data_IF_020728125538
#
_entry.id   IF_020728125538
#
_cell.length_a   1.000
_cell.length_b   1.000
_cell.length_c   1.000
_cell.angle_alpha   90.00
_cell.angle_beta   90.00
_cell.angle_gamma   90.00
#
_symmetry.space_group_name_H-M   'P 1'
#
loop_
_entity.id
_entity.type
_entity.pdbx_description
1 polymer ?
#
# COMPACT_ATOMS: atom_id res chain seq x y z
N UNK A 1 16.10 25.02 26.78
CA UNK A 1 14.64 25.48 26.93
C UNK A 1 14.36 24.68 25.21
N UNK A 2 13.99 22.97 25.72
CA UNK A 2 14.22 22.42 24.10
C UNK A 2 12.79 22.63 23.85
N UNK A 3 12.76 23.32 21.99
CA UNK A 3 11.79 22.87 21.40
C UNK A 3 11.35 22.07 20.93
N UNK A 4 10.31 21.08 21.65
CA UNK A 4 10.04 20.06 20.49
C UNK A 4 8.82 20.46 19.27
N UNK A 5 9.67 20.10 18.33
CA UNK A 5 8.56 20.31 17.27
C UNK A 5 7.77 19.33 17.05
N UNK A 6 6.76 19.71 17.71
CA UNK A 6 5.51 19.29 17.33
C UNK A 6 5.15 19.26 15.66
N UNK A 7 4.40 18.03 15.40
CA UNK A 7 3.86 17.62 13.90
C UNK A 7 3.09 18.21 14.09
N UNK A 8 2.47 19.41 13.14
CA UNK A 8 1.74 20.33 12.38
C UNK A 8 0.16 19.48 12.45
N UNK A 9 -0.90 20.18 12.69
CA UNK A 9 -1.63 19.55 11.89
C UNK A 9 -2.05 19.26 10.92
N UNK A 10 -1.36 19.19 10.00
CA UNK A 10 -0.97 18.81 8.22
C UNK A 10 -0.20 17.55 7.83
N UNK A 11 0.70 17.33 8.97
CA UNK A 11 1.45 16.74 9.12
C UNK A 11 0.64 15.21 10.22
N UNK A 12 -0.65 15.23 11.24
CA UNK A 12 -1.12 14.63 11.89
C UNK A 12 -2.51 14.08 10.93
N UNK A 13 -2.97 14.59 10.07
CA UNK A 13 -3.91 14.60 8.91
C UNK A 13 -3.61 13.87 8.19
N UNK A 14 -2.11 14.08 6.86
CA UNK A 14 -1.64 13.03 6.40
C UNK A 14 -1.57 12.17 7.07
N UNK A 15 -1.21 11.46 8.25
CA UNK A 15 -1.10 10.13 8.93
C UNK A 15 -2.36 9.46 9.06
N UNK A 16 -3.51 10.20 9.05
CA UNK A 16 -4.75 9.81 9.00
C UNK A 16 -5.39 9.51 7.78
N UNK A 17 -5.00 10.23 7.00
CA UNK A 17 -5.72 10.20 5.64
C UNK A 17 -4.58 8.94 4.89
N UNK A 18 -3.84 8.59 5.12
CA UNK A 18 -3.17 7.50 4.66
C UNK A 18 -3.98 5.72 4.97
N UNK A 19 -4.60 5.25 3.79
CA UNK A 19 -5.08 4.27 4.64
C UNK A 19 -4.45 3.22 5.67
N UNK A 20 -4.85 3.04 6.41
CA UNK A 20 -4.03 1.80 7.69
C UNK A 20 -3.52 0.70 7.02
N UNK A 21 -4.20 0.27 6.09
CA UNK A 21 -3.49 -0.97 4.88
C UNK A 21 -2.22 -0.39 4.17
N UNK A 22 -2.22 0.80 3.82
CA UNK A 22 -0.78 1.06 3.06
C UNK A 22 0.36 1.15 4.04
N UNK A 23 -0.34 1.74 5.64
CA UNK A 23 1.23 1.38 6.42
C UNK A 23 1.44 0.01 6.43
N UNK A 24 0.68 -0.64 6.21
CA UNK A 24 0.94 -2.37 6.37
C UNK A 24 1.61 -2.43 5.56
N UNK A 25 1.23 -1.55 3.70
CA UNK A 25 2.25 -2.18 2.67
C UNK A 25 4.03 -1.84 2.42
N UNK A 26 3.90 -0.17 3.44
CA UNK A 26 5.22 0.29 3.50
C UNK A 26 6.43 -0.54 4.84
N UNK A 27 5.50 -1.41 5.42
CA UNK A 27 6.30 -2.11 6.48
C UNK A 27 6.82 -3.44 5.61
N UNK A 28 5.87 -4.11 4.82
CA UNK A 28 6.36 -5.21 4.52
C UNK A 28 7.64 -4.59 3.29
N UNK A 29 6.81 -3.83 2.51
CA UNK A 29 7.89 -3.14 1.59
C UNK A 29 9.33 -3.03 2.35
N UNK A 30 9.31 -2.65 2.94
CA UNK A 30 10.37 -1.97 4.10
C UNK A 30 11.68 -3.17 4.12
N UNK A 31 10.74 -4.22 4.88
CA UNK A 31 11.06 -5.65 4.77
C UNK A 31 11.92 -6.26 3.63
N UNK A 32 11.42 -6.15 2.12
CA UNK A 32 12.03 -6.60 1.26
C UNK A 32 13.26 -5.84 0.76
N UNK A 33 13.07 -4.51 1.00
CA UNK A 33 13.57 -3.62 0.43
C UNK A 33 15.18 -3.79 1.31
N UNK A 34 14.90 -4.06 2.34
CA UNK A 34 16.20 -4.14 3.14
C UNK A 34 16.81 -5.65 2.98
N UNK A 35 16.39 -6.63 2.50
CA UNK A 35 16.68 -7.95 2.36
C UNK A 35 17.64 -7.42 0.70
N UNK A 36 16.92 -7.01 0.39
CA UNK A 36 17.57 -7.20 -1.37
C UNK A 36 18.27 -5.94 -1.76
N UNK A 37 18.40 -4.72 -0.89
CA UNK A 37 18.44 -3.30 -1.37
C UNK A 37 19.25 -3.20 0.03
N UNK A 38 20.41 -3.63 1.19
CA UNK A 38 21.09 -3.60 2.19
C UNK A 38 21.89 -2.44 2.26
N UNK A 39 22.15 -1.98 1.03
CA UNK A 39 23.88 -0.57 1.22
C UNK A 39 23.02 0.12 0.49
N UNK A 40 22.03 0.76 0.56
CA UNK A 40 21.18 1.45 -0.68
C UNK A 40 21.42 2.60 0.37
N UNK A 41 21.42 3.68 -0.35
CA UNK A 41 21.98 4.99 0.72
C UNK A 41 20.41 5.67 1.06
N UNK A 42 20.29 6.56 1.97
CA UNK A 42 18.67 6.27 2.80
C UNK A 42 17.81 7.05 2.22
N UNK A 43 18.05 7.80 1.25
CA UNK A 43 16.91 8.76 0.26
C UNK A 43 16.69 7.06 -0.82
N UNK A 44 17.84 6.74 -1.57
CA UNK A 44 17.39 5.94 -2.52
C UNK A 44 16.31 4.52 -2.05
N UNK A 45 16.82 4.51 -0.79
CA UNK A 45 16.31 3.00 0.17
C UNK A 45 14.85 3.86 0.37
N UNK A 46 14.55 4.60 0.67
CA UNK A 46 13.19 4.91 1.39
C UNK A 46 12.18 5.43 0.07
N UNK A 47 12.75 6.11 -1.34
CA UNK A 47 12.19 5.67 -2.10
C UNK A 47 11.87 4.28 -2.85
N UNK A 48 12.50 3.49 -2.55
CA UNK A 48 12.25 1.82 -3.30
C UNK A 48 11.54 1.66 -2.23
N UNK A 49 11.25 1.86 -0.73
CA UNK A 49 10.33 1.06 -0.12
C UNK A 49 8.74 1.75 -0.22
N UNK A 50 8.72 2.92 -0.91
CA UNK A 50 7.15 3.66 -1.16
C UNK A 50 6.88 3.02 -2.35
N UNK A 51 7.78 3.28 -3.10
CA UNK A 51 7.55 2.39 -4.42
C UNK A 51 6.59 1.29 -4.66
N UNK A 52 7.81 0.55 -3.72
CA UNK A 52 7.24 -1.20 -3.71
C UNK A 52 5.92 -1.43 -2.82
N UNK A 53 5.82 -0.38 -1.97
CA UNK A 53 4.28 -0.55 -1.38
C UNK A 53 3.25 0.07 -2.17
N UNK A 54 3.08 0.99 -3.00
CA UNK A 54 2.42 1.52 -4.01
C UNK A 54 2.24 0.08 -4.86
N UNK A 55 3.56 -0.44 -5.39
CA UNK A 55 3.61 -1.67 -6.05
C UNK A 55 2.44 -2.72 -5.48
N UNK A 56 2.81 -3.39 -4.30
CA UNK A 56 2.01 -4.06 -3.51
C UNK A 56 0.58 -3.70 -3.53
N UNK A 57 0.26 -2.85 -2.97
CA UNK A 57 -1.02 -1.78 -3.42
C UNK A 57 -2.24 -2.09 -4.28
N UNK A 58 -1.42 -1.69 -5.14
CA UNK A 58 -2.01 -1.87 -6.98
C UNK A 58 -2.25 -3.25 -7.49
N UNK A 59 -1.34 -4.16 -7.04
CA UNK A 59 -1.75 -5.63 -7.25
C UNK A 59 -2.68 -6.52 -6.47
N UNK A 60 -2.46 -6.08 -4.83
CA UNK A 60 -3.79 -6.23 -4.59
C UNK A 60 -4.95 -6.12 -4.83
N UNK A 61 -5.01 -4.37 -4.64
CA UNK A 61 -6.29 -4.07 -5.27
C UNK A 61 -6.84 -4.21 -6.87
N UNK A 62 -5.83 -4.76 -7.70
CA UNK A 62 -6.25 -5.82 -9.21
C UNK A 62 -6.59 -6.91 -8.90
N UNK A 63 -6.32 -8.08 -7.75
CA UNK A 63 -6.58 -8.79 -7.39
C UNK A 63 -8.61 -8.99 -6.93
N UNK A 64 -8.53 -7.83 -5.94
CA UNK A 64 -10.26 -7.84 -5.43
C UNK A 64 -10.84 -7.61 -7.00
N UNK A 65 -10.11 -6.56 -7.78
CA UNK A 65 -11.13 -6.49 -9.06
C UNK A 65 -11.55 -7.80 -9.73
N UNK A 66 -10.47 -8.40 -9.63
CA UNK A 66 -10.91 -9.69 -10.13
C UNK A 66 -11.74 -10.24 -9.80
N UNK A 67 -11.49 -10.85 -8.84
CA UNK A 67 -12.64 -11.47 -7.78
C UNK A 67 -14.23 -11.31 -8.35
N UNK A 68 -13.93 -9.43 -7.87
CA UNK A 68 -15.30 -9.44 -8.14
C UNK A 68 -15.73 -9.38 -10.00
N UNK A 69 -15.54 -9.15 -10.90
CA UNK A 69 -15.53 -9.51 -12.12
C UNK A 69 -15.98 -11.62 -11.89
N UNK A 70 -15.09 -12.23 -11.49
CA UNK A 70 -15.72 -13.51 -11.64
C UNK A 70 -16.97 -13.71 -11.25
N UNK A 71 -17.39 -13.07 -9.62
CA UNK A 71 -18.69 -13.26 -9.26
C UNK A 71 -19.95 -12.30 -10.31
N UNK A 72 -19.56 -11.12 -10.61
CA UNK A 72 -20.35 -11.08 -11.47
C UNK A 72 -20.48 -12.09 -12.72
N UNK A 73 -19.62 -12.40 -13.16
CA UNK A 73 -19.72 -13.85 -14.33
C UNK A 73 -20.87 -14.89 -14.09
N UNK A 74 -20.13 -15.24 -12.55
CA UNK A 74 -21.16 -16.51 -12.57
C UNK A 74 -22.12 -16.08 -11.97
N UNK A 75 -22.59 -14.75 -11.45
CA UNK A 75 -24.23 -14.67 -11.57
C UNK A 75 -24.66 -13.89 -12.38
N UNK A 76 -24.02 -13.91 -13.57
CA UNK A 76 -24.98 -13.64 -15.09
C UNK A 76 -24.92 -14.90 -15.83
N UNK A 77 -24.18 -15.99 -15.46
CA UNK A 77 -24.35 -17.36 -16.26
C UNK A 77 -25.51 -18.00 -15.84
N UNK A 78 -25.30 -18.16 -14.17
CA UNK A 78 -26.76 -18.59 -13.74
C UNK A 78 -27.63 -18.15 -13.78
N UNK A 79 -28.26 -16.93 -14.63
CA UNK A 79 -29.45 -16.62 -15.09
C UNK A 79 -29.74 -17.06 -16.86
N UNK A 80 -28.56 -17.40 -17.18
CA UNK A 80 -29.01 -17.64 -18.35
C UNK A 80 -29.77 -19.12 -18.63
N UNK A 81 -29.73 -19.70 -17.71
CA UNK A 81 -30.25 -21.34 -17.09
C UNK A 81 -31.37 -21.47 -16.86
N UNK A 82 -31.76 -20.38 -16.76
CA UNK A 82 -33.44 -20.29 -15.88
C UNK A 82 -34.53 -19.37 -16.87
#
# INVERSE_FOLDING_TARGET
>A
MSTENKPTEAQTQRKNDIPSQFYEWIVEARKLVDAHFPNEVSSAHNAMVVEAAKSMMMMHKLGEIEMAINDIVFELDDREET
#
